data_IF_192688499381
#
_entry.id   IF_192688499381
#
_cell.length_a   1.000
_cell.length_b   1.000
_cell.length_c   1.000
_cell.angle_alpha   90.00
_cell.angle_beta   90.00
_cell.angle_gamma   90.00
#
_symmetry.space_group_name_H-M   'P 1'
#
loop_
_entity.id
_entity.type
_entity.pdbx_description
1 polymer ?
#
# COMPACT_ATOMS: atom_id res chain seq x y z
N UNK A 1 16.89 6.07 3.86
CA UNK A 1 15.51 5.03 3.39
C UNK A 1 14.37 4.82 4.50
N UNK A 2 13.46 4.50 4.28
CA UNK A 2 12.00 4.16 5.28
C UNK A 2 11.61 2.86 5.05
N UNK A 3 10.79 2.50 5.31
CA UNK A 3 10.07 1.68 5.17
C UNK A 3 8.33 1.69 4.54
N UNK A 4 8.03 2.25 3.78
CA UNK A 4 6.74 2.46 2.47
C UNK A 4 5.79 0.90 2.77
N UNK A 5 4.26 1.08 2.86
CA UNK A 5 3.00 0.01 2.68
C UNK A 5 2.36 1.13 1.15
N UNK A 6 2.66 0.18 0.30
CA UNK A 6 1.82 0.23 -0.91
C UNK A 6 0.74 -0.91 -1.22
N UNK A 7 -0.76 -0.11 -1.18
CA UNK A 7 -1.75 -0.52 -0.97
C UNK A 7 -2.46 -0.52 -2.16
N UNK A 8 -2.94 -1.34 -2.51
CA UNK A 8 -3.97 -1.74 -3.98
C UNK A 8 -5.78 -1.92 -2.93
N UNK A 9 -6.10 -1.15 -3.61
CA UNK A 9 -7.80 -1.11 -2.77
C UNK A 9 -8.99 -1.14 -4.51
N UNK A 10 -10.00 -1.85 -4.12
CA UNK A 10 -10.79 -2.23 -5.76
C UNK A 10 -11.35 -3.43 -4.86
N UNK A 11 -11.49 -3.96 -6.04
CA UNK A 11 -12.06 -5.84 -6.22
C UNK A 11 -11.49 -6.76 -5.30
N UNK A 12 -10.00 -6.25 -5.24
CA UNK A 12 -8.77 -7.00 -3.60
C UNK A 12 -8.54 -5.74 -3.51
N UNK A 13 -8.97 -5.43 -2.00
CA UNK A 13 -8.86 -4.65 -0.85
C UNK A 13 -7.51 -5.36 -0.03
N UNK A 14 -7.21 -6.55 0.03
CA UNK A 14 -6.16 -6.76 0.83
C UNK A 14 -4.52 -7.24 0.24
N UNK A 15 -4.32 -7.09 -1.24
CA UNK A 15 -3.36 -6.73 -1.86
C UNK A 15 -2.13 -5.31 -0.93
N UNK A 16 -1.05 -5.96 -0.62
CA UNK A 16 -0.36 -4.90 0.21
C UNK A 16 1.33 -5.69 0.61
N UNK A 17 1.89 -4.44 0.19
CA UNK A 17 3.12 -4.62 0.38
C UNK A 17 3.92 -3.92 0.84
N UNK A 18 5.54 -4.18 1.52
CA UNK A 18 6.16 -3.66 2.00
C UNK A 18 7.40 -3.22 1.51
N UNK A 19 8.05 -2.20 1.49
CA UNK A 19 9.22 -2.16 0.68
C UNK A 19 9.98 -0.46 0.90
N UNK A 20 10.90 -0.93 1.22
CA UNK A 20 12.04 0.04 1.33
C UNK A 20 12.75 1.25 0.39
N UNK A 21 12.75 1.89 0.80
CA UNK A 21 12.52 3.48 -0.51
C UNK A 21 13.14 4.68 0.17
N UNK A 22 14.00 5.18 -0.75
CA UNK A 22 14.60 6.74 -0.91
C UNK A 22 13.63 7.33 -0.75
N UNK A 23 13.86 9.22 -0.63
CA UNK A 23 12.69 9.63 -0.20
C UNK A 23 12.38 9.99 -1.85
N UNK A 24 13.48 9.62 -2.97
CA UNK A 24 13.60 10.25 -4.15
C UNK A 24 12.52 9.19 -4.68
N UNK A 25 12.92 7.50 -4.30
CA UNK A 25 12.03 6.38 -4.57
C UNK A 25 10.75 6.57 -4.27
N UNK A 26 10.51 7.03 -3.27
CA UNK A 26 8.92 6.94 -2.57
C UNK A 26 8.31 8.36 -2.94
N UNK A 27 9.04 9.39 -3.49
CA UNK A 27 8.11 10.70 -4.40
C UNK A 27 7.94 10.23 -6.00
N UNK A 28 8.71 9.09 -6.29
CA UNK A 28 8.19 8.84 -8.10
C UNK A 28 7.07 7.43 -7.65
N UNK A 29 6.92 6.38 -6.81
CA UNK A 29 5.90 6.07 -6.65
C UNK A 29 4.41 6.59 -6.01
N UNK A 30 4.59 7.55 -5.68
CA UNK A 30 3.33 8.30 -4.94
C UNK A 30 2.84 8.70 -6.12
N UNK A 31 3.64 9.51 -7.00
CA UNK A 31 3.48 10.01 -8.52
C UNK A 31 2.74 8.83 -9.26
N UNK A 32 3.50 7.51 -9.30
CA UNK A 32 2.24 6.50 -10.10
C UNK A 32 1.15 6.04 -9.47
N UNK A 33 1.49 5.87 -8.08
CA UNK A 33 -0.25 5.41 -7.04
C UNK A 33 -1.42 6.74 -7.29
N UNK A 34 -0.87 7.99 -7.83
CA UNK A 34 -1.71 8.85 -8.02
C UNK A 34 -2.44 9.05 -9.53
N UNK A 35 -1.49 8.86 -10.14
CA UNK A 35 -1.91 8.63 -11.61
C UNK A 35 -3.24 7.41 -12.01
N UNK A 36 -2.72 6.38 -11.22
CA UNK A 36 -3.61 5.21 -11.91
C UNK A 36 -4.72 5.49 -10.58
N UNK A 37 -4.57 5.80 -9.39
CA UNK A 37 -6.05 6.17 -8.85
C UNK A 37 -6.95 7.33 -9.50
N UNK A 38 -6.35 8.27 -10.13
CA UNK A 38 -7.20 9.45 -11.18
C UNK A 38 -7.69 9.04 -12.15
N UNK A 39 -6.93 7.62 -12.95
CA UNK A 39 -7.27 7.16 -14.05
C UNK A 39 -8.61 5.95 -13.82
N UNK A 40 -8.26 6.16 -12.36
CA UNK A 40 -9.86 5.09 -12.53
C UNK A 40 -11.08 5.08 -12.27
N UNK A 41 -11.97 5.17 -13.08
CA UNK A 41 -13.17 5.74 -13.40
C UNK A 41 -14.17 4.74 -13.05
N UNK A 42 -14.42 3.44 -13.25
CA UNK A 42 -15.62 2.66 -12.43
C UNK A 42 -15.14 1.62 -10.95
N UNK A 43 -16.54 1.03 -10.52
CA UNK A 43 -16.95 1.15 -9.16
C UNK A 43 -15.27 0.04 -8.38
N UNK A 44 -14.74 -0.77 -9.33
CA UNK A 44 -14.04 -1.63 -8.99
C UNK A 44 -12.50 -1.57 -9.39
N UNK A 45 -12.24 -0.57 -9.86
CA UNK A 45 -10.90 -0.25 -10.07
C UNK A 45 -9.51 -0.27 -9.46
N UNK A 46 -8.49 -0.59 -9.37
CA UNK A 46 -7.25 -0.45 -8.05
C UNK A 46 -7.07 0.88 -8.31
N UNK A 47 -7.28 1.47 -7.13
CA UNK A 47 -6.68 2.51 -5.94
C UNK A 47 -5.47 2.51 -5.40
N UNK A 48 -4.29 2.54 -6.03
CA UNK A 48 -3.59 2.49 -5.24
C UNK A 48 -3.04 3.91 -4.21
N UNK A 49 -2.47 3.42 -3.22
CA UNK A 49 -2.08 4.02 -1.99
C UNK A 49 -0.45 4.04 -1.61
N UNK A 50 0.27 4.99 -1.04
CA UNK A 50 1.37 4.75 -0.40
C UNK A 50 1.73 5.50 0.90
N UNK A 51 2.50 5.30 1.82
CA UNK A 51 2.33 5.49 3.06
C UNK A 51 3.31 5.59 3.99
N UNK A 52 3.70 6.26 4.87
CA UNK A 52 4.99 5.43 6.01
C UNK A 52 4.52 3.68 6.75
N UNK A 53 5.31 3.23 6.47
CA UNK A 53 5.12 2.08 7.57
C UNK A 53 5.27 2.39 8.74
N UNK A 54 3.80 2.24 9.81
CA UNK A 54 3.65 2.38 10.69
C UNK A 54 4.88 1.73 11.76
N UNK A 55 5.69 2.65 12.58
CA UNK A 55 6.37 1.20 13.11
C UNK A 55 5.34 0.59 14.37
N UNK A 56 5.19 -0.85 13.86
CA UNK A 56 4.56 -1.57 14.68
C UNK A 56 2.93 -1.92 14.28
N UNK A 57 2.72 -2.45 13.05
CA UNK A 57 1.72 -3.60 13.58
C UNK A 57 2.41 -5.00 13.98
N UNK A 58 2.42 -5.30 15.06
CA UNK A 58 3.39 -6.66 15.17
C UNK A 58 1.86 -7.85 14.69
N UNK A 59 2.79 -8.77 13.67
CA UNK A 59 3.03 -9.71 13.82
C UNK A 59 2.39 -11.18 14.97
N UNK A 60 1.12 -10.55 14.86
CA UNK A 60 0.03 -11.76 15.95
C UNK A 60 -1.33 -12.17 15.11
N UNK A 61 -1.11 -12.90 14.85
CA UNK A 61 -2.80 -13.64 14.45
C UNK A 61 -1.49 -14.96 14.01
N UNK A 62 -1.19 -15.54 15.01
CA UNK A 62 -1.53 -16.78 15.33
C UNK A 62 -1.83 -17.55 16.78
N UNK A 63 -3.12 -17.59 17.10
CA UNK A 63 -2.99 -19.01 18.01
C UNK A 63 -4.50 -19.00 18.27
N UNK A 64 -5.40 -19.82 18.20
CA UNK A 64 -6.44 -20.95 18.59
C UNK A 64 -8.01 -20.71 18.94
N UNK A 65 -8.83 -20.70 18.49
CA UNK A 65 -9.87 -20.43 18.78
C UNK A 65 -10.71 -22.32 19.16
N UNK A 66 -10.35 -22.38 20.69
CA UNK A 66 -10.81 -23.74 21.06
C UNK A 66 -12.47 -24.29 20.53
#
# INVERSE_FOLDING_TARGET
MSLYTVAAKGCDDNTRVEIELTDTEAAAVRKVAEAVTAASTYSCEPRLYIHLASPNANHEKGTNHE
#
